data_IF_257574207011
#
_entry.id   IF_257574207011
#
_cell.length_a   1.000
_cell.length_b   1.000
_cell.length_c   1.000
_cell.angle_alpha   90.00
_cell.angle_beta   90.00
_cell.angle_gamma   90.00
#
_symmetry.space_group_name_H-M   'P 1'
#
loop_
_entity.id
_entity.type
_entity.pdbx_description
1 polymer ?
#
# COMPACT_ATOMS: atom_id res chain seq x y z
N UNK A 1 -2.74 -8.85 1.25
CA UNK A 1 -1.04 -9.06 1.41
C UNK A 1 -0.44 -10.55 1.72
N UNK A 2 0.50 -11.02 0.83
CA UNK A 2 1.00 -12.26 1.31
C UNK A 2 1.36 -12.18 2.68
N UNK A 3 2.06 -11.08 3.12
CA UNK A 3 2.85 -10.89 4.44
C UNK A 3 2.02 -10.08 5.74
N UNK A 4 0.59 -10.36 5.43
CA UNK A 4 0.09 -9.88 6.37
C UNK A 4 -0.19 -8.41 6.76
N UNK A 5 0.43 -6.78 5.95
CA UNK A 5 0.74 -5.73 6.12
C UNK A 5 1.92 -5.62 6.69
N UNK A 6 3.11 -6.67 7.42
CA UNK A 6 4.22 -6.39 7.76
C UNK A 6 5.56 -5.51 7.12
N UNK A 7 5.32 -5.70 5.94
CA UNK A 7 6.10 -4.94 5.24
C UNK A 7 5.70 -3.35 5.00
N UNK A 8 4.27 -3.01 5.53
CA UNK A 8 3.94 -1.49 5.41
C UNK A 8 3.80 -1.26 6.53
N UNK A 9 3.65 -2.13 7.29
CA UNK A 9 4.20 -1.54 9.00
C UNK A 9 5.55 -0.97 9.61
N UNK A 10 6.44 -1.81 8.93
CA UNK A 10 7.86 -1.69 8.55
C UNK A 10 8.19 -0.78 8.14
N UNK A 11 7.57 0.09 6.77
CA UNK A 11 7.94 0.82 6.12
C UNK A 11 9.23 0.39 4.75
N UNK A 12 8.89 -1.11 4.33
CA UNK A 12 10.05 -1.57 3.87
C UNK A 12 9.82 -1.24 2.58
N UNK A 13 11.01 -1.36 1.56
CA UNK A 13 10.83 -0.27 0.29
C UNK A 13 10.36 -0.87 -0.94
N UNK A 14 9.84 -2.37 -0.36
CA UNK A 14 9.16 -3.05 -1.57
C UNK A 14 8.02 -3.93 -0.97
N UNK A 15 7.56 -3.34 0.05
CA UNK A 15 6.17 -3.81 0.81
C UNK A 15 5.15 -3.82 -0.51
N UNK A 16 5.17 -3.19 -1.78
CA UNK A 16 3.88 -3.45 -3.25
C UNK A 16 4.23 -5.06 -3.55
N UNK A 17 5.67 -5.72 -3.32
CA UNK A 17 5.67 -6.82 -3.44
C UNK A 17 4.58 -7.98 -2.62
N UNK A 18 4.13 -7.58 -2.15
CA UNK A 18 3.12 -8.31 -0.82
C UNK A 18 1.65 -8.14 -1.21
N UNK A 19 1.20 -7.08 -1.74
CA UNK A 19 0.23 -6.64 -2.74
C UNK A 19 -0.56 -8.39 -3.67
N UNK A 20 -1.62 -8.34 -3.46
CA UNK A 20 -2.32 -9.20 -4.11
C UNK A 20 -3.58 -8.99 -4.51
N UNK A 21 -4.66 -9.51 -5.43
CA UNK A 21 -5.84 -9.21 -6.11
C UNK A 21 -5.77 -7.61 -6.40
N UNK A 22 -6.88 -7.19 -5.92
CA UNK A 22 -7.21 -5.70 -5.99
C UNK A 22 -6.24 -3.95 -5.76
N UNK A 23 -5.69 -5.00 -4.55
CA UNK A 23 -4.42 -3.69 -4.07
C UNK A 23 -3.43 -3.75 -5.07
N UNK A 24 -3.07 -4.81 -6.01
CA UNK A 24 -2.28 -4.92 -6.65
C UNK A 24 -2.57 -4.20 -7.05
N UNK A 25 -3.66 -4.30 -8.35
CA UNK A 25 -4.30 -3.45 -9.54
C UNK A 25 -4.21 -2.34 -9.22
N UNK A 26 -4.90 -1.67 -7.89
CA UNK A 26 -4.26 -0.12 -7.64
C UNK A 26 -3.20 0.31 -7.57
N UNK A 27 -1.93 -0.54 -7.04
CA UNK A 27 -0.72 -0.12 -7.21
C UNK A 27 0.15 0.13 -8.46
N UNK A 28 -0.54 -1.08 -9.35
CA UNK A 28 0.41 -1.79 -10.31
C UNK A 28 -0.56 -0.03 -11.74
N UNK A 29 -1.56 0.43 -11.49
CA UNK A 29 -2.56 1.94 -12.07
C UNK A 29 -1.46 2.51 -11.70
N UNK A 30 -1.82 2.91 -10.31
CA UNK A 30 -0.84 3.77 -9.61
C UNK A 30 0.55 4.49 -10.65
N UNK A 31 1.26 2.88 -10.41
CA UNK A 31 2.52 3.10 -10.73
C UNK A 31 2.80 3.56 -12.54
N UNK A 32 2.05 3.16 -12.74
CA UNK A 32 2.12 2.93 -14.26
C UNK A 32 1.29 4.66 -15.21
N UNK A 33 0.55 5.10 -14.70
CA UNK A 33 -0.11 6.28 -14.86
C UNK A 33 0.07 7.01 -14.20
N UNK A 34 -0.33 7.41 -12.56
CA UNK A 34 -0.61 8.68 -12.13
C UNK A 34 0.41 9.02 -11.46
N UNK A 35 1.47 8.36 -10.79
CA UNK A 35 3.02 8.76 -10.47
C UNK A 35 3.61 9.53 -11.91
N UNK A 36 3.89 9.21 -12.96
CA UNK A 36 4.08 9.88 -14.29
C UNK A 36 3.95 11.14 -14.35
N UNK A 37 3.15 11.50 -13.52
CA UNK A 37 1.29 12.43 -13.76
C UNK A 37 1.83 13.40 -12.16
N UNK A 38 2.20 12.52 -11.58
CA UNK A 38 3.53 13.54 -10.29
C UNK A 38 2.42 12.60 -9.11
N UNK A 39 1.39 12.44 -8.96
CA UNK A 39 0.93 12.09 -7.95
C UNK A 39 1.38 10.92 -7.02
N UNK A 40 1.22 11.12 -5.48
CA UNK A 40 1.77 10.35 -4.65
C UNK A 40 1.33 8.57 -4.40
N UNK A 41 1.84 8.09 -3.76
CA UNK A 41 0.91 7.02 -2.82
C UNK A 41 1.37 6.66 -1.56
N UNK A 42 0.37 6.50 -0.86
CA UNK A 42 1.09 5.96 0.35
C UNK A 42 0.52 5.01 0.93
N UNK A 43 1.25 4.30 1.61
CA UNK A 43 0.39 3.05 2.29
C UNK A 43 0.24 3.07 3.74
N UNK A 44 -0.62 2.63 4.43
CA UNK A 44 -0.85 2.45 6.30
C UNK A 44 -1.77 1.39 6.66
N UNK A 45 -1.06 1.24 7.87
CA UNK A 45 -2.02 -0.07 8.79
C UNK A 45 -3.05 0.98 9.36
N UNK A 46 -4.57 0.85 9.27
CA UNK A 46 -5.59 1.67 9.76
C UNK A 46 -5.99 1.13 10.89
N UNK A 47 -5.54 -0.17 11.38
CA UNK A 47 -6.06 -0.94 12.43
C UNK A 47 -5.31 -1.88 13.14
N UNK A 48 -5.41 -2.31 14.26
CA UNK A 48 -4.49 -3.61 14.96
C UNK A 48 -5.20 -3.99 15.99
N UNK A 49 -6.13 -5.25 15.39
CA UNK A 49 -6.72 -5.95 16.23
C UNK A 49 -5.82 -6.76 16.75
N UNK A 50 -6.12 -7.12 17.90
CA UNK A 50 -5.65 -7.92 18.67
C UNK A 50 -4.01 -7.54 18.94
N UNK A 51 -3.50 -6.23 18.41
CA UNK A 51 -1.81 -5.62 18.52
C UNK A 51 -0.99 -6.49 17.15
N UNK A 52 -2.12 -6.52 16.31
CA UNK A 52 -1.46 -7.31 14.98
C UNK A 52 -1.94 -6.23 13.79
N UNK A 53 -1.21 -6.01 13.10
CA UNK A 53 -1.65 -5.19 11.76
C UNK A 53 -2.99 -5.66 11.31
N UNK A 54 -4.25 -4.94 10.91
CA UNK A 54 -5.08 -5.12 9.88
C UNK A 54 -5.51 -4.64 8.75
N UNK A 55 -6.20 -3.91 9.02
CA UNK A 55 -6.69 -3.21 7.41
C UNK A 55 -5.65 -2.51 6.94
N UNK A 56 -5.52 -2.43 5.83
CA UNK A 56 -4.75 -1.57 5.23
C UNK A 56 -4.72 -0.07 4.10
N UNK A 57 -4.75 0.64 4.24
CA UNK A 57 -5.19 1.80 3.75
C UNK A 57 -4.28 2.75 2.58
N UNK A 58 -4.65 2.81 1.23
CA UNK A 58 -3.99 3.17 0.06
C UNK A 58 -4.42 4.74 -0.26
N UNK A 59 -3.50 5.36 -0.05
CA UNK A 59 -4.23 7.19 -0.01
C UNK A 59 -3.12 7.31 -1.19
N UNK A 60 -4.17 8.27 -1.99
CA UNK A 60 -3.25 9.00 -3.34
C UNK A 60 -3.06 10.10 -2.94
N UNK A 61 -1.98 10.83 -2.90
CA UNK A 61 -1.50 12.21 -2.74
C UNK A 61 -1.37 13.03 -3.95
N UNK A 62 -1.81 14.68 -3.99
CA UNK A 62 -1.29 15.62 -4.91
C UNK A 62 -1.20 16.93 -4.07
N UNK A 63 0.17 17.20 -4.62
CA UNK A 63 0.30 18.90 -4.49
C UNK A 63 0.31 19.83 -5.29
#
# INVERSE_FOLDING_TARGET
>A
CTDRGRAINNLEPDWEKTLTARPKLAYDFWHDRLRPLGFGLKAEILDYPGGMPGDVGLFLTWK
#
